data_IF_012309175804
#
_entry.id   IF_012309175804
#
_cell.length_a   1.000
_cell.length_b   1.000
_cell.length_c   1.000
_cell.angle_alpha   90.00
_cell.angle_beta   90.00
_cell.angle_gamma   90.00
#
_symmetry.space_group_name_H-M   'P 1'
#
loop_
_entity.id
_entity.type
_entity.pdbx_description
1 polymer ?
#
# COMPACT_ATOMS: atom_id res chain seq x y z
N UNK A 1 -26.27 5.13 -8.69
CA UNK A 1 -25.52 5.72 -9.73
C UNK A 1 -24.11 6.68 -9.01
N UNK A 2 -23.27 5.62 -9.23
CA UNK A 2 -22.13 6.52 -8.33
C UNK A 2 -21.52 7.97 -9.24
N UNK A 3 -21.53 9.09 -8.62
CA UNK A 3 -21.12 9.73 -9.57
C UNK A 3 -19.86 9.79 -9.85
N UNK A 4 -19.04 10.30 -11.14
CA UNK A 4 -17.77 10.23 -11.36
C UNK A 4 -16.55 11.02 -10.13
N UNK A 5 -15.88 10.17 -9.71
CA UNK A 5 -14.95 10.75 -8.56
C UNK A 5 -14.67 12.04 -8.80
N UNK A 6 -15.15 13.04 -8.45
CA UNK A 6 -14.60 14.48 -8.25
C UNK A 6 -12.96 14.69 -8.41
N UNK A 7 -11.95 14.95 -9.27
CA UNK A 7 -10.76 14.38 -9.36
C UNK A 7 -10.00 15.40 -8.07
N UNK A 8 -10.80 16.63 -7.13
CA UNK A 8 -10.19 16.92 -6.34
C UNK A 8 -9.92 15.85 -4.93
N UNK A 9 -10.83 14.83 -5.05
CA UNK A 9 -10.91 13.88 -3.79
C UNK A 9 -10.04 12.36 -4.15
N UNK A 10 -8.88 12.93 -5.03
CA UNK A 10 -8.56 11.34 -5.02
C UNK A 10 -7.40 10.94 -3.92
N UNK A 11 -7.39 12.16 -2.88
CA UNK A 11 -6.74 11.68 -1.67
C UNK A 11 -7.70 12.53 -0.57
N UNK A 12 -7.80 11.56 0.53
CA UNK A 12 -8.70 12.03 2.04
C UNK A 12 -7.56 12.15 3.06
N UNK A 13 -7.29 13.01 3.35
CA UNK A 13 -6.75 13.78 5.04
C UNK A 13 -7.14 13.62 6.15
N UNK A 14 -7.21 12.56 6.98
CA UNK A 14 -7.93 12.06 8.20
C UNK A 14 -7.46 13.01 9.06
N UNK A 15 -5.99 13.52 9.34
CA UNK A 15 -5.52 14.24 10.13
C UNK A 15 -4.08 15.33 9.84
N UNK A 16 -4.45 16.25 10.13
CA UNK A 16 -3.51 17.78 9.57
C UNK A 16 -3.82 18.26 8.23
N UNK A 17 -3.17 18.86 7.75
CA UNK A 17 -3.06 18.97 6.03
C UNK A 17 -1.77 18.41 5.51
N UNK A 18 -1.79 18.17 4.37
CA UNK A 18 -0.59 17.78 3.16
C UNK A 18 -0.03 19.07 2.94
N UNK A 19 1.14 19.34 2.37
CA UNK A 19 1.60 20.36 1.65
C UNK A 19 1.58 19.87 0.55
N UNK A 20 1.20 21.03 -0.51
CA UNK A 20 1.70 20.75 -1.99
C UNK A 20 2.37 19.71 -2.47
N UNK A 21 4.02 19.41 -2.40
CA UNK A 21 4.88 18.75 -2.64
C UNK A 21 4.34 17.17 -1.51
N UNK A 22 4.00 17.05 -0.64
CA UNK A 22 3.93 15.72 0.42
C UNK A 22 2.40 14.66 -0.89
N UNK A 23 1.79 16.11 -1.20
CA UNK A 23 0.37 15.24 -2.38
C UNK A 23 1.27 15.41 -3.71
N UNK A 24 2.19 15.94 -4.38
CA UNK A 24 3.29 15.86 -5.17
C UNK A 24 3.59 14.65 -5.16
N UNK A 25 4.55 14.66 -4.36
CA UNK A 25 5.35 13.29 -4.17
C UNK A 25 4.66 11.67 -3.88
N UNK A 26 2.77 11.86 -3.54
CA UNK A 26 2.32 10.10 -3.18
C UNK A 26 2.16 10.07 -4.41
N UNK A 27 1.52 11.61 -5.38
CA UNK A 27 0.85 11.07 -6.95
C UNK A 27 2.31 10.60 -7.38
N UNK A 28 3.44 11.26 -7.28
CA UNK A 28 4.18 10.46 -8.51
C UNK A 28 4.90 8.76 -7.90
N UNK A 29 4.79 8.70 -6.76
CA UNK A 29 4.56 7.54 -6.28
C UNK A 29 3.81 6.01 -7.06
N UNK A 30 2.04 6.81 -6.45
CA UNK A 30 1.12 5.64 -7.58
C UNK A 30 1.18 5.78 -8.75
N UNK A 31 1.56 6.89 -9.68
CA UNK A 31 1.81 6.20 -10.63
C UNK A 31 3.40 6.21 -11.46
N UNK A 32 4.18 6.28 -10.31
CA UNK A 32 5.28 4.93 -10.84
C UNK A 32 5.21 3.85 -10.37
N UNK A 33 3.93 3.11 -9.47
CA UNK A 33 3.87 1.98 -9.13
C UNK A 33 2.63 1.67 -10.46
N UNK A 34 1.64 2.63 -10.81
CA UNK A 34 0.61 2.12 -11.55
C UNK A 34 1.77 1.68 -12.77
N UNK A 35 2.41 2.73 -13.42
CA UNK A 35 3.46 2.42 -14.74
C UNK A 35 4.15 0.34 -14.61
N UNK A 36 4.87 0.56 -13.28
CA UNK A 36 5.44 -0.22 -12.98
C UNK A 36 4.38 -1.74 -13.23
N UNK A 37 3.06 -1.51 -12.99
CA UNK A 37 2.19 -2.96 -12.69
C UNK A 37 2.10 -3.15 -14.65
N UNK A 38 1.59 -2.30 -15.15
CA UNK A 38 1.63 -2.21 -16.81
C UNK A 38 3.29 -3.49 -17.34
N UNK A 39 3.75 -3.09 -16.85
CA UNK A 39 5.04 -3.92 -17.27
C UNK A 39 4.86 -5.31 -17.36
N UNK A 40 4.29 -5.47 -15.25
CA UNK A 40 4.54 -6.80 -15.15
C UNK A 40 2.59 -7.43 -15.36
N UNK A 41 1.87 -7.08 -16.39
CA UNK A 41 0.44 -7.60 -16.63
C UNK A 41 0.46 -8.92 -17.79
N UNK A 42 2.47 -9.03 -18.05
CA UNK A 42 3.17 -10.06 -18.98
C UNK A 42 3.09 -11.39 -18.32
N UNK A 43 3.30 -11.46 -17.06
CA UNK A 43 3.60 -12.95 -16.32
C UNK A 43 1.87 -12.83 -15.37
N UNK A 44 1.48 -14.32 -15.14
CA UNK A 44 0.51 -14.37 -14.84
C UNK A 44 0.58 -14.49 -13.41
N UNK A 45 0.32 -13.56 -12.73
CA UNK A 45 0.19 -13.54 -10.95
C UNK A 45 -0.12 -14.53 -10.13
N UNK A 46 1.16 -15.47 -10.19
CA UNK A 46 0.87 -16.86 -9.26
C UNK A 46 0.30 -15.83 -8.05
N UNK A 47 -0.84 -15.48 -7.65
CA UNK A 47 -1.52 -15.43 -6.63
C UNK A 47 -0.76 -15.26 -5.12
N UNK A 48 0.06 -14.39 -4.96
CA UNK A 48 0.72 -14.56 -3.54
C UNK A 48 -0.37 -14.12 -2.30
N UNK A 49 -0.70 -15.41 -2.33
CA UNK A 49 -1.07 -15.75 -0.72
C UNK A 49 -1.71 -14.98 0.17
N UNK A 50 -2.90 -15.61 0.21
CA UNK A 50 -3.88 -15.20 1.98
C UNK A 50 -2.64 -14.39 2.81
N UNK A 51 -2.13 -13.28 3.21
CA UNK A 51 -1.41 -12.78 4.40
C UNK A 51 -1.57 -13.77 5.04
N UNK A 52 -0.48 -14.05 5.19
CA UNK A 52 0.69 -14.97 6.16
C UNK A 52 0.17 -15.40 7.95
N UNK A 53 -0.93 -14.78 8.17
CA UNK A 53 -1.13 -14.45 9.70
C UNK A 53 -0.39 -15.79 10.58
N UNK A 54 0.61 -15.20 10.96
CA UNK A 54 1.39 -16.44 11.43
C UNK A 54 0.64 -16.88 13.19
N UNK A 55 0.41 -17.28 13.38
CA UNK A 55 0.31 -18.34 13.77
C UNK A 55 0.81 -18.13 15.36
N UNK A 56 0.55 -16.94 16.37
CA UNK A 56 1.53 -16.66 17.36
C UNK A 56 1.55 -17.73 18.15
N UNK A 57 0.57 -19.10 18.60
CA UNK A 57 1.45 -20.19 19.06
C UNK A 57 2.11 -21.04 18.75
N UNK A 58 2.84 -20.95 17.41
CA UNK A 58 3.55 -21.91 16.98
C UNK A 58 5.02 -20.81 17.04
N UNK A 59 5.01 -19.50 17.53
CA UNK A 59 6.13 -18.78 17.52
C UNK A 59 7.09 -18.82 18.69
N UNK A 60 8.38 -19.32 17.68
CA UNK A 60 8.88 -19.50 19.64
C UNK A 60 8.96 -18.34 20.19
N UNK A 61 9.14 -18.57 21.59
CA UNK A 61 9.32 -17.41 23.02
C UNK A 61 9.91 -16.21 22.66
N UNK A 62 9.07 -15.04 22.98
CA UNK A 62 9.69 -13.21 23.11
C UNK A 62 10.80 -12.94 21.89
N UNK A 63 9.47 -12.05 21.53
CA UNK A 63 10.57 -11.46 20.20
C UNK A 63 10.77 -9.81 20.53
N UNK A 64 11.70 -9.32 20.69
CA UNK A 64 12.10 -7.91 21.21
C UNK A 64 11.56 -6.89 20.49
N UNK A 65 11.69 -6.24 21.31
CA UNK A 65 10.73 -4.52 20.41
C UNK A 65 11.41 -3.87 19.61
N UNK A 66 12.28 -4.19 19.30
CA UNK A 66 13.20 -3.75 17.84
C UNK A 66 13.43 -5.13 15.90
N UNK A 67 12.50 -5.64 16.64
CA UNK A 67 12.27 -6.64 15.37
C UNK A 67 11.47 -6.50 14.98
N UNK A 68 11.73 -5.53 13.44
CA UNK A 68 10.65 -5.24 12.37
C UNK A 68 10.21 -6.26 11.81
N UNK A 69 10.97 -7.78 11.62
CA UNK A 69 10.37 -9.35 10.24
C UNK A 69 9.89 -9.36 11.41
N UNK A 70 8.63 -9.88 11.91
CA UNK A 70 8.00 -10.64 12.24
C UNK A 70 7.61 -11.88 11.08
#
# INVERSE_FOLDING_TARGET
MSTPADPSSLLRVEKGHAEPEELAAITAILMARAASRQDLAAVPHRGRTTAGWRRLERQRGFQPSHSWQG
#
